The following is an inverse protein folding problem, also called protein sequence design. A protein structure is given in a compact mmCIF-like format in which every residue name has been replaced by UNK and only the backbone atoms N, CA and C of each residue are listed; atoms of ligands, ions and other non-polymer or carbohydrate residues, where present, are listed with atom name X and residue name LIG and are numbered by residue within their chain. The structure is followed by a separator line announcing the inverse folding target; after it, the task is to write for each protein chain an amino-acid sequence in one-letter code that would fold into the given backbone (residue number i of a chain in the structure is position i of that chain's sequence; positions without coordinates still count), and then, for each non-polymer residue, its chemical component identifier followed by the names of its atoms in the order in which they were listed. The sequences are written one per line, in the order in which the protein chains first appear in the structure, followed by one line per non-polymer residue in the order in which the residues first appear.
data_IF_654152574258
#
_entry.id   IF_654152574258
#
_cell.length_a   1.000
_cell.length_b   1.000
_cell.length_c   1.000
_cell.angle_alpha   90.00
_cell.angle_beta   90.00
_cell.angle_gamma   90.00
#
_symmetry.space_group_name_H-M   'P 1'
#
loop_
_entity.id
_entity.type
_entity.pdbx_description
1 polymer ?
#
# COMPACT_ATOMS: atom_id res chain seq x y z
N UNK A 1 2.46 -9.12 -39.72
CA UNK A 1 3.94 -9.35 -40.40
C UNK A 1 4.78 -8.32 -40.39
N UNK A 2 5.85 -9.01 -39.30
CA UNK A 2 7.01 -7.59 -39.41
C UNK A 2 7.76 -8.54 -40.17
N UNK A 3 8.36 -7.19 -41.08
CA UNK A 3 9.58 -7.74 -42.28
C UNK A 3 11.31 -7.90 -41.25
N UNK A 4 11.40 -9.16 -41.04
CA UNK A 4 12.32 -9.50 -39.90
C UNK A 4 13.95 -8.99 -40.94
N UNK A 5 13.82 -8.65 -41.64
CA UNK A 5 14.96 -8.10 -42.47
C UNK A 5 16.41 -7.25 -41.98
N UNK A 6 16.63 -8.28 -40.84
CA UNK A 6 18.22 -7.09 -40.18
C UNK A 6 18.67 -7.38 -41.00
N UNK A 7 20.37 -7.01 -41.04
CA UNK A 7 20.74 -7.21 -42.07
C UNK A 7 22.54 -7.38 -40.77
N UNK A 8 23.23 -8.58 -40.82
CA UNK A 8 24.41 -8.75 -40.02
C UNK A 8 25.35 -8.56 -41.04
N UNK A 9 26.06 -8.63 -41.08
CA UNK A 9 27.71 -8.05 -41.45
C UNK A 9 28.75 -8.28 -41.33
N UNK A 10 29.75 -9.11 -41.45
CA UNK A 10 30.81 -9.13 -40.58
C UNK A 10 31.97 -10.26 -40.97
N UNK A 11 33.44 -9.58 -40.24
CA UNK A 11 34.32 -10.90 -40.65
C UNK A 11 35.02 -11.67 -39.46
N UNK A 12 34.96 -12.67 -39.32
CA UNK A 12 35.83 -13.60 -38.28
C UNK A 12 36.31 -14.60 -38.64
N UNK A 13 37.77 -14.10 -38.10
CA UNK A 13 39.32 -15.09 -38.62
C UNK A 13 38.91 -15.99 -37.01
N UNK A 14 39.09 -17.25 -37.14
CA UNK A 14 39.30 -18.16 -36.32
C UNK A 14 40.67 -18.52 -36.72
N UNK A 15 41.28 -19.02 -35.61
CA UNK A 15 43.13 -19.37 -36.01
C UNK A 15 42.76 -20.12 -34.73
N UNK A 16 43.45 -21.74 -35.05
CA UNK A 16 43.35 -22.88 -34.14
C UNK A 16 43.73 -24.03 -34.46
N UNK A 17 45.01 -24.90 -33.58
CA UNK A 17 45.47 -25.57 -33.77
C UNK A 17 44.40 -27.12 -33.51
N UNK A 18 44.71 -27.72 -34.38
CA UNK A 18 43.40 -28.89 -34.33
C UNK A 18 44.06 -30.10 -34.13
N UNK A 19 44.58 -30.87 -32.62
CA UNK A 19 44.54 -32.47 -32.48
C UNK A 19 43.69 -33.02 -32.81
N UNK A 20 44.78 -33.88 -33.35
CA UNK A 20 44.11 -35.32 -34.35
C UNK A 20 44.38 -36.74 -33.14
N UNK A 21 43.20 -37.38 -31.90
CA UNK A 21 43.57 -38.53 -31.78
C UNK A 21 42.74 -39.11 -33.02
N UNK A 22 42.92 -40.61 -32.60
CA UNK A 22 42.54 -42.10 -33.34
C UNK A 22 41.33 -41.61 -33.81
N UNK A 23 40.56 -41.05 -32.84
CA UNK A 23 38.58 -41.15 -32.84
C UNK A 23 38.28 -39.92 -32.72
N UNK A 24 39.06 -38.62 -32.46
CA UNK A 24 37.97 -37.72 -32.10
C UNK A 24 39.49 -36.30 -32.24
N UNK A 25 38.63 -35.08 -33.19
CA UNK A 25 39.24 -33.82 -33.36
C UNK A 25 38.53 -33.22 -31.78
N UNK A 26 40.26 -32.66 -31.30
CA UNK A 26 39.77 -31.71 -30.68
C UNK A 26 40.23 -30.34 -30.69
N UNK A 27 40.12 -29.32 -30.56
CA UNK A 27 40.42 -27.62 -30.22
C UNK A 27 41.40 -27.49 -29.44
N UNK A 28 42.49 -27.84 -29.21
CA UNK A 28 43.33 -27.04 -28.09
C UNK A 28 43.41 -26.06 -28.13
N UNK A 29 43.83 -25.46 -28.39
CA UNK A 29 44.22 -23.56 -28.34
C UNK A 29 43.76 -22.98 -29.48
N UNK A 30 42.92 -21.61 -29.50
CA UNK A 30 42.80 -21.37 -30.63
C UNK A 30 42.21 -19.50 -30.39
N UNK A 31 42.57 -18.61 -31.23
CA UNK A 31 42.24 -17.20 -31.27
C UNK A 31 40.78 -17.24 -31.91
N UNK A 32 40.28 -16.19 -31.43
CA UNK A 32 39.21 -15.58 -32.19
C UNK A 32 39.45 -13.81 -32.60
N UNK A 33 39.14 -13.48 -33.80
CA UNK A 33 38.87 -12.17 -33.46
C UNK A 33 38.40 -11.62 -34.92
N UNK A 34 36.79 -10.71 -34.97
CA UNK A 34 36.14 -10.44 -36.05
C UNK A 34 35.43 -9.59 -35.54
N UNK A 35 34.65 -8.71 -36.35
CA UNK A 35 33.64 -7.53 -36.32
C UNK A 35 32.41 -7.79 -36.79
N UNK A 36 31.59 -7.48 -36.30
CA UNK A 36 29.97 -7.67 -37.22
C UNK A 36 29.56 -6.64 -36.68
N UNK A 37 29.02 -5.64 -38.25
CA UNK A 37 28.11 -5.00 -37.92
C UNK A 37 26.28 -5.63 -37.81
N UNK A 38 25.69 -4.74 -37.71
CA UNK A 38 24.15 -5.80 -37.32
C UNK A 38 23.25 -4.36 -37.42
N UNK A 39 22.34 -4.05 -38.46
CA UNK A 39 21.20 -2.83 -39.02
C UNK A 39 20.01 -3.51 -39.19
N UNK A 40 19.28 -3.06 -38.01
CA UNK A 40 17.83 -3.22 -37.90
C UNK A 40 17.28 -4.49 -37.53
N UNK A 41 17.98 -5.33 -36.65
CA UNK A 41 17.95 -6.69 -36.06
C UNK A 41 16.41 -6.90 -35.50
N UNK A 42 15.90 -7.66 -34.99
CA UNK A 42 14.37 -7.54 -34.75
C UNK A 42 15.12 -7.90 -32.94
N UNK A 43 14.31 -6.64 -31.92
CA UNK A 43 14.76 -6.67 -30.97
C UNK A 43 14.50 -7.75 -29.98
N UNK A 44 13.48 -8.92 -30.03
CA UNK A 44 13.29 -10.11 -29.07
C UNK A 44 14.17 -10.68 -29.49
N UNK A 45 15.18 -11.15 -30.10
CA UNK A 45 16.54 -11.65 -30.25
C UNK A 45 16.77 -11.09 -28.33
N UNK A 46 17.00 -10.49 -28.18
CA UNK A 46 17.39 -10.05 -26.42
C UNK A 46 16.79 -11.02 -25.31
N UNK A 47 15.49 -11.09 -25.90
CA UNK A 47 15.14 -12.02 -24.41
C UNK A 47 15.25 -12.68 -23.71
N UNK A 48 16.37 -13.93 -24.26
CA UNK A 48 16.81 -14.71 -23.61
C UNK A 48 17.84 -14.27 -22.44
N UNK A 49 18.06 -13.14 -22.99
CA UNK A 49 19.30 -12.47 -22.20
C UNK A 49 18.67 -11.22 -20.80
N UNK A 50 17.43 -11.33 -20.98
CA UNK A 50 16.72 -9.95 -20.64
C UNK A 50 15.96 -10.65 -19.16
N UNK A 51 15.86 -10.31 -18.15
CA UNK A 51 15.54 -10.79 -16.38
C UNK A 51 14.18 -11.15 -16.80
N UNK A 52 14.35 -12.33 -16.13
CA UNK A 52 12.61 -13.19 -16.25
C UNK A 52 11.59 -12.12 -15.67
N UNK A 53 10.35 -12.03 -16.81
CA UNK A 53 8.89 -10.88 -16.26
C UNK A 53 9.50 -9.56 -16.99
N UNK A 54 10.62 -9.77 -18.24
CA UNK A 54 10.38 -8.20 -19.02
C UNK A 54 10.30 -8.92 -20.61
N UNK A 55 9.23 -8.63 -21.02
CA UNK A 55 8.63 -8.90 -22.02
C UNK A 55 9.64 -7.93 -23.26
N UNK A 56 9.94 -7.60 -24.74
CA UNK A 56 10.24 -6.94 -25.39
C UNK A 56 9.70 -7.13 -26.88
N UNK A 57 8.94 -6.04 -27.57
CA UNK A 57 8.42 -6.29 -28.93
C UNK A 57 8.62 -5.69 -29.81
N UNK A 58 8.15 -5.61 -31.10
CA UNK A 58 8.20 -4.39 -32.01
C UNK A 58 9.34 -3.20 -32.01
N UNK A 59 10.74 -3.99 -31.99
CA UNK A 59 11.58 -3.13 -31.94
C UNK A 59 12.70 -3.50 -32.62
N UNK A 60 13.64 -2.23 -33.12
CA UNK A 60 15.38 -2.92 -33.80
C UNK A 60 16.37 -2.59 -32.95
N UNK A 61 17.81 -3.72 -33.23
CA UNK A 61 18.59 -3.22 -32.49
C UNK A 61 20.04 -3.00 -34.00
N UNK A 62 20.62 -2.11 -33.65
CA UNK A 62 21.28 -1.77 -34.68
C UNK A 62 23.08 -1.35 -34.21
N UNK A 63 23.93 -1.37 -34.77
CA UNK A 63 25.25 -1.44 -33.83
C UNK A 63 26.08 -2.05 -34.60
N UNK A 64 27.27 -2.35 -33.70
CA UNK A 64 28.29 -2.82 -34.18
C UNK A 64 29.48 -3.68 -32.95
N UNK A 65 29.89 -5.04 -33.27
CA UNK A 65 30.51 -5.66 -31.96
C UNK A 65 31.97 -6.40 -32.91
N UNK A 66 32.69 -6.14 -31.77
CA UNK A 66 34.10 -6.49 -31.74
C UNK A 66 34.08 -8.45 -30.98
N UNK A 67 34.87 -9.31 -31.56
CA UNK A 67 34.87 -10.09 -30.48
C UNK A 67 36.61 -10.28 -30.98
N UNK A 68 37.28 -10.86 -29.60
CA UNK A 68 38.93 -11.22 -29.88
C UNK A 68 39.02 -12.02 -28.75
N UNK A 69 40.46 -12.23 -28.61
CA UNK A 69 40.94 -13.14 -27.44
C UNK A 69 41.22 -14.97 -27.58
N UNK A 70 40.90 -15.50 -26.85
CA UNK A 70 41.41 -16.86 -27.00
C UNK A 70 39.47 -17.37 -27.42
N UNK A 71 39.61 -18.75 -27.87
CA UNK A 71 37.70 -19.60 -27.99
C UNK A 71 37.39 -19.79 -26.74
N UNK A 72 38.55 -19.84 -25.12
CA UNK A 72 38.23 -20.21 -23.98
C UNK A 72 37.90 -19.11 -22.97
N UNK A 73 38.22 -18.07 -23.67
CA UNK A 73 37.99 -16.48 -22.91
C UNK A 73 37.85 -15.29 -24.03
N UNK A 74 37.31 -15.42 -24.72
CA UNK A 74 36.46 -14.35 -25.71
C UNK A 74 36.25 -13.00 -24.97
N UNK A 75 36.75 -12.00 -25.69
CA UNK A 75 36.16 -10.51 -25.34
C UNK A 75 35.80 -10.34 -26.10
N UNK A 76 34.48 -9.73 -25.79
CA UNK A 76 33.74 -8.56 -26.60
C UNK A 76 33.76 -7.59 -26.49
N UNK A 77 33.55 -6.43 -27.25
CA UNK A 77 33.79 -5.14 -27.16
C UNK A 77 32.33 -4.41 -28.15
N UNK A 78 32.11 -2.98 -28.23
CA UNK A 78 30.82 -2.93 -29.23
C UNK A 78 30.20 -1.94 -28.72
N UNK A 79 28.74 -1.70 -29.35
CA UNK A 79 27.82 -0.20 -29.31
C UNK A 79 26.38 -0.24 -29.88
N UNK A 80 25.55 -0.57 -29.28
CA UNK A 80 24.22 -0.80 -30.11
C UNK A 80 23.30 -0.11 -29.88
N UNK A 81 22.45 0.46 -30.54
CA UNK A 81 20.91 1.35 -30.41
C UNK A 81 20.44 0.17 -30.20
N UNK A 82 19.49 0.43 -28.97
CA UNK A 82 18.57 -0.38 -29.13
C UNK A 82 17.05 0.66 -29.70
N UNK A 83 16.22 -0.03 -30.06
CA UNK A 83 14.51 1.34 -30.13
C UNK A 83 13.44 0.12 -29.64
N UNK A 84 12.40 0.03 -29.06
CA UNK A 84 11.25 -0.89 -29.09
C UNK A 84 10.51 -0.38 -28.70
N UNK A 85 8.79 -0.44 -29.06
CA UNK A 85 7.70 0.10 -29.49
C UNK A 85 7.00 -0.75 -28.19
N UNK A 86 7.05 -1.99 -27.83
CA UNK A 86 6.47 -2.01 -26.85
C UNK A 86 7.47 -2.81 -25.67
N UNK A 87 7.19 -2.72 -24.34
CA UNK A 87 7.94 -2.82 -23.30
C UNK A 87 7.60 -3.25 -22.05
N UNK A 88 7.04 -4.61 -21.69
CA UNK A 88 6.51 -4.54 -20.58
C UNK A 88 7.22 -5.59 -19.19
N UNK A 89 6.88 -5.05 -18.18
CA UNK A 89 7.65 -5.31 -16.69
C UNK A 89 6.50 -6.19 -16.17
N UNK A 90 6.08 -7.52 -16.28
CA UNK A 90 4.86 -8.39 -15.88
C UNK A 90 4.60 -8.07 -14.42
N UNK A 91 5.77 -7.61 -13.20
CA UNK A 91 5.13 -8.32 -12.02
C UNK A 91 5.20 -7.02 -11.22
N UNK A 92 4.67 -5.74 -11.90
CA UNK A 92 4.03 -4.45 -11.47
C UNK A 92 3.12 -3.81 -12.71
N UNK A 93 2.88 -4.53 -13.79
CA UNK A 93 2.17 -4.61 -15.06
C UNK A 93 2.54 -3.08 -15.62
N UNK A 94 3.19 -2.84 -16.03
CA UNK A 94 4.20 -1.62 -16.06
C UNK A 94 4.57 -1.77 -17.75
N UNK A 95 3.50 -0.98 -18.46
CA UNK A 95 3.97 -0.90 -20.28
C UNK A 95 4.73 0.14 -20.43
N UNK A 96 5.08 0.17 -21.42
CA UNK A 96 6.02 0.99 -22.00
C UNK A 96 5.83 1.31 -23.59
N UNK A 97 5.40 2.05 -24.01
CA UNK A 97 5.18 2.56 -25.43
C UNK A 97 6.40 3.10 -26.43
N UNK A 98 7.50 3.34 -25.69
CA UNK A 98 8.69 3.07 -26.36
C UNK A 98 10.04 2.85 -25.61
N UNK A 99 10.95 2.30 -25.74
CA UNK A 99 12.17 2.43 -25.33
C UNK A 99 13.03 3.00 -26.37
N UNK A 100 14.10 4.07 -26.19
CA UNK A 100 15.28 4.45 -27.03
C UNK A 100 16.23 4.26 -26.40
N UNK A 101 17.29 3.60 -26.99
CA UNK A 101 18.52 3.43 -25.62
C UNK A 101 19.84 3.13 -26.53
N UNK A 102 20.93 3.75 -25.66
CA UNK A 102 22.45 3.48 -26.28
C UNK A 102 23.01 2.92 -25.37
N UNK A 103 23.49 1.70 -25.71
CA UNK A 103 24.87 0.46 -25.16
C UNK A 103 26.03 0.41 -25.40
N UNK A 104 27.15 0.54 -25.18
CA UNK A 104 28.30 0.05 -24.95
C UNK A 104 28.64 -1.14 -24.23
N UNK A 105 28.97 -2.14 -24.91
CA UNK A 105 29.73 -3.39 -24.17
C UNK A 105 31.46 -2.85 -24.38
N UNK A 106 31.94 -3.48 -23.64
CA UNK A 106 33.16 -3.99 -23.42
C UNK A 106 34.19 -4.97 -21.85
N UNK A 107 34.83 -6.15 -22.40
CA UNK A 107 34.90 -7.11 -22.21
C UNK A 107 33.53 -7.79 -20.78
N UNK A 108 33.22 -6.87 -19.83
CA UNK A 108 32.50 -8.06 -19.06
C UNK A 108 31.42 -6.63 -18.36
N UNK A 109 31.56 -5.19 -19.04
CA UNK A 109 30.55 -4.30 -18.48
C UNK A 109 29.65 -3.74 -19.65
N UNK A 110 28.32 -3.81 -19.37
CA UNK A 110 27.72 -3.13 -20.51
C UNK A 110 27.57 -1.76 -19.72
N UNK A 111 27.72 -0.78 -20.39
CA UNK A 111 27.46 0.63 -20.07
C UNK A 111 26.40 0.96 -20.62
N UNK A 112 25.58 1.67 -19.88
CA UNK A 112 24.02 2.29 -20.66
C UNK A 112 24.34 3.55 -20.39
N UNK A 113 24.28 4.36 -21.85
CA UNK A 113 24.79 5.47 -21.86
C UNK A 113 23.56 6.71 -21.51
N UNK A 114 22.25 5.94 -22.08
CA UNK A 114 20.91 6.59 -21.67
C UNK A 114 19.79 5.39 -22.49
N UNK A 115 19.19 5.36 -21.78
CA UNK A 115 17.63 4.62 -21.97
C UNK A 115 16.55 5.77 -21.73
N UNK A 116 15.81 6.33 -22.75
CA UNK A 116 14.45 6.48 -22.52
C UNK A 116 13.34 5.84 -22.48
N UNK A 117 12.51 5.75 -21.79
CA UNK A 117 11.66 4.89 -21.94
C UNK A 117 10.06 5.89 -21.73
N UNK A 118 9.01 5.83 -22.43
CA UNK A 118 7.58 6.46 -22.32
C UNK A 118 6.58 5.81 -21.35
N UNK A 119 5.42 5.16 -20.90
CA UNK A 119 4.92 4.77 -20.16
C UNK A 119 3.64 5.54 -20.96
N UNK A 120 2.51 4.58 -20.82
CA UNK A 120 1.18 4.20 -21.51
C UNK A 120 0.61 5.94 -21.14
N UNK A 121 0.52 6.64 -20.21
CA UNK A 121 0.26 7.94 -19.80
C UNK A 121 1.07 9.22 -19.67
N UNK A 122 2.71 8.82 -21.16
CA UNK A 122 3.21 9.78 -21.25
C UNK A 122 4.10 10.51 -20.26
N UNK A 123 4.32 9.61 -19.21
CA UNK A 123 5.53 9.70 -18.26
C UNK A 123 6.62 9.08 -18.64
N UNK A 124 8.11 10.09 -18.67
CA UNK A 124 8.93 9.40 -18.83
C UNK A 124 9.90 8.78 -17.80
N UNK A 125 10.69 7.75 -17.99
CA UNK A 125 11.94 7.18 -17.50
C UNK A 125 13.36 7.11 -17.96
N UNK A 126 14.17 7.21 -17.28
CA UNK A 126 15.37 7.63 -17.76
C UNK A 126 16.45 6.87 -16.95
N UNK A 127 17.17 6.15 -17.64
CA UNK A 127 18.30 5.13 -17.06
C UNK A 127 19.64 5.43 -17.67
N UNK A 128 20.20 5.13 -16.67
CA UNK A 128 21.82 5.32 -17.11
C UNK A 128 22.98 4.97 -16.46
N UNK A 129 23.84 4.06 -16.68
CA UNK A 129 24.58 3.51 -15.49
C UNK A 129 25.93 2.38 -15.91
N UNK A 130 25.87 1.33 -15.49
CA UNK A 130 26.53 -0.20 -15.37
C UNK A 130 26.25 -1.41 -14.94
N UNK A 131 26.10 -2.37 -16.10
CA UNK A 131 25.89 -3.36 -15.36
C UNK A 131 27.18 -4.17 -15.71
N UNK A 132 27.69 -4.64 -14.48
CA UNK A 132 29.57 -5.86 -14.77
C UNK A 132 28.54 -7.21 -14.41
N UNK A 133 29.07 -8.03 -15.49
CA UNK A 133 28.70 -9.44 -15.08
C UNK A 133 30.22 -10.14 -14.70
N UNK A 134 30.31 -11.36 -14.06
CA UNK A 134 31.54 -12.18 -13.79
C UNK A 134 31.19 -13.93 -13.68
N UNK A 135 32.21 -14.40 -13.34
CA UNK A 135 31.80 -15.82 -13.51
C UNK A 135 31.00 -16.42 -14.19
N UNK A 136 31.28 -16.03 -15.69
CA UNK A 136 30.30 -16.51 -16.26
C UNK A 136 28.77 -16.41 -17.18
N UNK A 137 28.34 -15.32 -16.98
CA UNK A 137 27.24 -14.31 -16.35
C UNK A 137 26.44 -14.44 -15.47
N UNK A 138 26.95 -15.62 -14.38
CA UNK A 138 26.14 -15.99 -13.04
C UNK A 138 26.03 -14.82 -12.20
N UNK A 139 26.98 -13.80 -12.15
CA UNK A 139 27.26 -13.01 -11.08
C UNK A 139 27.21 -11.66 -12.05
N UNK A 140 25.83 -11.03 -11.34
CA UNK A 140 25.36 -9.92 -11.73
C UNK A 140 25.55 -8.62 -11.01
N UNK A 141 26.07 -7.91 -11.02
CA UNK A 141 26.47 -5.90 -10.44
C UNK A 141 26.11 -5.03 -11.05
N UNK A 142 24.69 -4.60 -10.36
CA UNK A 142 24.39 -3.07 -10.74
C UNK A 142 24.99 -1.78 -10.64
N UNK A 143 24.87 -0.80 -10.83
CA UNK A 143 25.01 0.63 -10.63
C UNK A 143 24.11 1.52 -11.90
N UNK A 144 23.14 1.79 -11.53
CA UNK A 144 21.57 1.92 -11.90
C UNK A 144 21.64 3.12 -11.45
N UNK A 145 21.09 4.88 -12.28
CA UNK A 145 20.83 6.11 -11.83
C UNK A 145 19.27 5.71 -12.96
N UNK A 146 18.01 6.07 -11.70
CA UNK A 146 17.18 6.48 -12.46
C UNK A 146 16.45 7.13 -13.17
N UNK A 147 16.16 8.36 -13.41
CA UNK A 147 15.29 9.15 -13.38
C UNK A 147 13.81 9.63 -14.10
N UNK A 148 12.83 9.50 -12.95
CA UNK A 148 11.47 9.83 -13.39
C UNK A 148 10.94 11.24 -13.47
N UNK A 149 10.16 11.40 -14.19
CA UNK A 149 9.62 12.93 -14.74
C UNK A 149 7.79 12.22 -14.76
N UNK A 150 6.95 12.74 -13.83
CA UNK A 150 5.65 12.44 -14.23
C UNK A 150 5.22 10.76 -15.07
N UNK A 151 6.28 9.83 -13.95
CA UNK A 151 6.29 8.40 -14.52
C UNK A 151 4.75 7.77 -13.91
N UNK A 152 4.06 7.14 -14.64
CA UNK A 152 2.72 6.67 -13.90
C UNK A 152 3.10 5.20 -13.71
N UNK A 153 2.44 4.87 -12.12
CA UNK A 153 2.69 3.47 -11.59
C UNK A 153 1.24 3.25 -11.33
N UNK A 154 0.50 2.16 -11.73
CA UNK A 154 -0.31 1.44 -10.74
C UNK A 154 0.24 0.54 -10.31
N UNK A 155 -0.43 0.23 -8.56
CA UNK A 155 -0.39 -0.65 -7.75
C UNK A 155 -1.26 -1.82 -7.81
N UNK A 156 -1.85 -1.16 -7.93
CA UNK A 156 -3.46 -2.40 -8.18
C UNK A 156 -4.76 -1.75 -8.47
N UNK A 157 -5.65 -1.85 -8.60
CA UNK A 157 -7.09 -1.71 -9.44
C UNK A 157 -7.69 -0.14 -8.20
N UNK A 158 -6.92 -0.10 -7.37
CA UNK A 158 -7.32 1.34 -6.62
C UNK A 158 -6.26 2.43 -6.45
N UNK A 159 -5.37 2.11 -6.46
CA UNK A 159 -4.07 2.99 -6.25
C UNK A 159 -3.47 3.37 -7.55
N UNK A 160 -3.36 4.95 -7.99
CA UNK A 160 -2.25 4.86 -8.86
C UNK A 160 -1.81 6.41 -8.79
N UNK A 161 -0.66 6.24 -9.55
CA UNK A 161 -0.01 7.45 -9.21
C UNK A 161 1.12 7.78 -10.12
N UNK A 162 1.32 9.11 -10.34
CA UNK A 162 2.65 10.44 -10.89
C UNK A 162 3.77 10.87 -10.31
N UNK A 163 4.75 9.89 -10.87
CA UNK A 163 6.32 10.04 -9.86
C UNK A 163 7.27 10.68 -10.39
N UNK A 164 7.72 11.90 -10.02
CA UNK A 164 8.90 12.38 -10.53
C UNK A 164 10.23 12.24 -9.15
N UNK A 165 11.37 12.27 -9.68
CA UNK A 165 12.17 12.00 -8.45
C UNK A 165 13.69 10.83 -9.31
N UNK A 166 14.32 10.68 -8.48
CA UNK A 166 15.43 10.03 -8.96
C UNK A 166 15.70 8.78 -7.62
N UNK A 167 15.85 7.52 -8.57
CA UNK A 167 16.95 6.23 -7.35
C UNK A 167 17.76 5.98 -8.30
N UNK A 168 18.99 5.52 -6.95
CA UNK A 168 19.80 4.29 -7.85
C UNK A 168 19.48 3.41 -6.96
N UNK A 169 20.02 2.55 -8.06
CA UNK A 169 19.85 0.78 -7.47
C UNK A 169 21.74 0.93 -7.58
N UNK A 170 21.99 -0.34 -6.57
CA UNK A 170 23.22 -0.86 -6.77
C UNK A 170 23.21 -2.28 -6.01
N UNK A 171 24.34 -2.64 -6.78
CA UNK A 171 24.90 -4.22 -5.82
C UNK A 171 24.15 -5.54 -6.33
N UNK A 172 24.66 -6.71 -6.09
CA UNK A 172 24.88 -7.77 -6.86
C UNK A 172 23.52 -8.75 -6.50
N UNK A 173 22.81 -8.85 -7.82
CA UNK A 173 21.15 -9.68 -8.02
C UNK A 173 21.77 -10.99 -7.45
N UNK A 174 20.79 -11.44 -6.29
CA UNK A 174 19.37 -10.64 -5.60
C UNK A 174 19.51 -9.82 -5.17
N UNK A 175 20.63 -9.64 -4.18
CA UNK A 175 20.72 -8.71 -2.86
C UNK A 175 20.76 -6.86 -3.73
N UNK A 176 19.99 -6.56 -4.26
CA UNK A 176 19.75 -5.24 -4.66
C UNK A 176 19.60 -3.95 -4.23
N UNK A 177 20.23 -3.01 -3.92
CA UNK A 177 19.82 -1.92 -2.55
C UNK A 177 19.37 -0.85 -3.81
N UNK A 178 18.02 -0.11 -3.39
CA UNK A 178 17.57 0.80 -3.88
C UNK A 178 17.70 2.28 -2.98
N UNK A 179 17.84 3.38 -3.28
CA UNK A 179 17.83 4.48 -2.40
C UNK A 179 18.01 5.66 -3.46
N UNK A 180 16.93 6.75 -3.12
CA UNK A 180 16.53 7.72 -3.86
C UNK A 180 15.45 8.52 -3.15
N UNK A 181 15.10 9.71 -3.35
CA UNK A 181 13.58 10.84 -3.32
C UNK A 181 12.93 10.34 -4.39
N UNK A 182 11.45 10.30 -4.24
CA UNK A 182 10.33 10.51 -5.13
C UNK A 182 9.43 11.57 -4.54
N UNK A 183 9.04 12.35 -5.07
CA UNK A 183 7.74 13.10 -5.28
C UNK A 183 6.53 12.70 -5.91
N UNK A 184 5.53 12.98 -5.42
CA UNK A 184 4.16 12.27 -5.78
C UNK A 184 3.52 13.53 -6.64
N UNK A 185 3.94 13.59 -7.68
CA UNK A 185 3.18 14.70 -8.71
C UNK A 185 1.44 14.92 -8.30
N UNK A 186 1.08 13.84 -8.43
CA UNK A 186 -0.53 13.23 -7.97
C UNK A 186 -0.58 12.25 -8.05
N UNK A 187 -2.05 12.00 -7.06
CA UNK A 187 -1.57 10.39 -6.44
C UNK A 187 -3.31 10.25 -6.44
N UNK A 188 -3.74 9.08 -7.17
CA UNK A 188 -5.16 8.29 -6.18
C UNK A 188 -5.35 7.41 -5.82
N UNK A 189 -6.24 7.31 -4.28
CA UNK A 189 -6.20 6.06 -3.62
C UNK A 189 -7.59 5.73 -3.34
N UNK A 190 -8.23 4.71 -4.02
CA UNK A 190 -9.61 4.64 -3.75
C UNK A 190 -10.36 3.44 -3.22
N UNK A 191 -9.92 3.02 -2.14
CA UNK A 191 -9.99 1.81 -1.66
C UNK A 191 -11.30 1.63 -0.91
N UNK A 192 -12.23 0.83 -1.33
CA UNK A 192 -13.38 0.93 -0.83
C UNK A 192 -13.58 -0.03 0.81
N UNK A 193 -14.64 0.85 1.52
CA UNK A 193 -15.08 0.51 2.91
C UNK A 193 -15.28 -1.47 3.19
N UNK A 194 -14.00 -1.50 4.26
CA UNK A 194 -14.61 -3.42 4.42
C UNK A 194 -13.00 -3.91 3.09
N UNK A 195 -12.09 -3.61 2.34
CA UNK A 195 -11.39 -4.03 1.70
C UNK A 195 -10.58 -4.80 2.79
N UNK A 196 -10.23 -5.76 2.37
CA UNK A 196 -9.56 -6.34 3.01
C UNK A 196 -8.13 -6.96 1.67
N UNK A 197 -6.90 -6.33 2.70
CA UNK A 197 -5.94 -6.80 1.71
C UNK A 197 -5.45 -8.30 2.07
N UNK A 198 -5.55 -9.21 0.81
CA UNK A 198 -4.85 -10.24 0.70
C UNK A 198 -3.58 -10.63 1.75
N UNK A 199 -4.10 -11.06 2.62
CA UNK A 199 -2.65 -11.56 3.53
C UNK A 199 -1.49 -12.32 3.03
N UNK A 200 -0.36 -11.53 2.26
CA UNK A 200 0.48 -11.88 1.49
C UNK A 200 1.62 -12.66 2.56
N UNK A 201 1.56 -13.88 2.57
CA UNK A 201 2.82 -14.53 3.70
C UNK A 201 4.43 -13.81 3.27
N UNK A 202 5.10 -13.04 4.02
CA UNK A 202 6.09 -12.05 3.31
C UNK A 202 7.07 -13.26 3.37
N UNK A 203 7.42 -13.71 1.81
CA UNK A 203 8.47 -14.00 1.40
C UNK A 203 9.56 -13.33 1.64
N UNK A 204 10.98 -14.05 1.88
CA UNK A 204 12.38 -14.12 2.36
C UNK A 204 12.30 -13.08 0.81
N UNK A 205 12.46 -11.95 0.80
CA UNK A 205 12.88 -10.68 -0.53
C UNK A 205 14.17 -10.39 -0.09
N UNK A 206 15.79 -10.37 -1.17
CA UNK A 206 16.80 -9.91 -0.30
C UNK A 206 16.89 -8.42 -1.05
N UNK A 207 15.93 -7.84 -1.58
CA UNK A 207 15.59 -6.54 -1.88
C UNK A 207 16.03 -5.65 -0.88
N UNK A 208 16.52 -4.53 -0.57
CA UNK A 208 17.02 -3.54 0.48
C UNK A 208 16.28 -2.05 -0.39
N UNK A 209 15.63 -1.46 0.18
CA UNK A 209 15.79 -0.16 -0.22
C UNK A 209 15.74 1.44 0.99
N UNK A 210 15.80 2.68 0.44
CA UNK A 210 15.77 3.80 1.14
C UNK A 210 15.32 4.60 0.56
N UNK A 211 13.87 4.87 0.35
CA UNK A 211 13.26 5.62 -0.12
C UNK A 211 12.45 6.49 0.36
N UNK A 212 12.75 8.31 0.37
CA UNK A 212 11.95 9.15 0.63
C UNK A 212 11.17 9.46 -0.40
N UNK A 213 9.64 10.01 0.14
CA UNK A 213 8.73 9.73 -0.51
C UNK A 213 7.76 11.39 -0.29
N UNK A 214 7.87 12.35 -1.19
CA UNK A 214 7.38 13.16 -0.52
C UNK A 214 5.88 13.71 -1.53
N UNK A 215 4.91 14.07 -0.51
CA UNK A 215 3.66 14.65 -1.58
C UNK A 215 3.14 16.30 -1.13
N UNK A 216 3.57 17.19 -1.65
CA UNK A 216 3.01 18.52 -0.97
C UNK A 216 1.21 18.73 -1.14
N UNK A 217 0.55 18.31 -2.55
CA UNK A 217 -0.71 18.16 -2.41
C UNK A 217 -1.33 17.06 -3.49
N UNK A 218 -2.46 16.81 -3.86
CA UNK A 218 -2.98 16.14 -5.49
C UNK A 218 -2.73 14.40 -4.98
N UNK A 219 -2.61 14.16 -3.75
CA UNK A 219 -2.72 12.84 -3.78
C UNK A 219 -4.42 12.86 -2.81
N UNK A 220 -5.28 12.24 -3.70
CA UNK A 220 -6.29 12.31 -3.36
C UNK A 220 -6.91 10.85 -2.57
N UNK A 221 -7.55 10.85 -1.50
CA UNK A 221 -7.83 9.28 -0.78
C UNK A 221 -9.46 9.34 -0.84
N UNK A 222 -9.82 8.52 -1.68
CA UNK A 222 -11.71 8.74 -1.65
C UNK A 222 -12.06 7.04 -1.24
N UNK A 223 -13.42 7.26 -1.00
CA UNK A 223 -14.24 6.01 -0.74
C UNK A 223 -15.74 6.01 -0.37
N UNK A 224 -16.13 5.43 0.28
CA UNK A 224 -17.84 5.80 0.39
C UNK A 224 -18.16 6.53 1.71
N UNK A 225 -17.09 7.23 2.60
CA UNK A 225 -17.26 7.37 3.75
C UNK A 225 -16.35 9.01 3.60
N UNK A 226 -15.40 8.94 3.05
CA UNK A 226 -14.35 10.16 3.31
C UNK A 226 -13.57 10.69 1.40
N UNK A 227 -13.46 11.71 1.50
CA UNK A 227 -13.16 12.39 0.34
C UNK A 227 -12.03 13.33 0.70
N UNK A 228 -10.97 13.34 0.47
CA UNK A 228 -9.73 14.08 0.94
C UNK A 228 -8.62 14.10 -0.26
N UNK A 229 -7.79 15.98 0.03
CA UNK A 229 -6.71 15.77 -0.35
C UNK A 229 -5.48 15.78 0.55
N UNK A 230 -4.28 15.17 0.40
CA UNK A 230 -3.65 14.88 1.40
C UNK A 230 -2.26 15.59 1.06
N UNK A 231 -1.14 15.90 1.87
CA UNK A 231 0.32 16.02 1.87
C UNK A 231 0.74 14.53 3.03
N UNK A 232 2.01 14.53 2.10
CA UNK A 232 2.67 13.46 2.72
C UNK A 232 4.43 13.44 2.79
N UNK A 233 4.90 13.23 3.99
CA UNK A 233 6.51 12.93 4.00
C UNK A 233 6.81 12.00 4.68
N UNK A 234 7.45 11.28 4.00
CA UNK A 234 7.60 9.54 4.26
C UNK A 234 9.06 8.79 3.80
N UNK A 235 9.07 7.51 4.92
CA UNK A 235 10.60 7.30 4.60
C UNK A 235 9.94 5.95 4.37
N UNK A 236 10.61 4.90 3.62
CA UNK A 236 10.13 3.25 3.25
C UNK A 236 11.65 2.70 3.53
N UNK A 237 11.70 2.25 4.30
CA UNK A 237 12.91 1.51 4.24
C UNK A 237 12.70 -0.19 4.49
N UNK A 238 13.46 -1.28 4.16
CA UNK A 238 14.05 -2.14 4.10
C UNK A 238 15.12 -2.62 4.20
N UNK A 239 15.57 -3.71 5.27
CA UNK A 239 17.11 -3.74 5.54
C UNK A 239 17.14 -5.18 5.71
N UNK A 240 16.64 -6.03 5.86
CA UNK A 240 15.99 -7.51 6.43
C UNK A 240 15.23 -8.19 4.99
N UNK A 241 15.68 -9.25 4.84
CA UNK A 241 14.86 -10.14 3.85
C UNK A 241 12.97 -10.30 4.56
N UNK A 242 12.60 -10.06 5.73
CA UNK A 242 11.11 -10.51 6.09
C UNK A 242 10.79 -8.89 6.55
N UNK A 243 11.59 -7.83 6.82
CA UNK A 243 10.94 -6.95 7.24
C UNK A 243 10.80 -5.30 6.49
N UNK A 244 9.90 -5.00 6.44
CA UNK A 244 9.78 -3.50 5.79
C UNK A 244 9.08 -2.32 6.74
N UNK A 245 9.38 -1.12 6.90
CA UNK A 245 9.06 -0.37 8.10
C UNK A 245 8.77 0.96 6.52
N UNK A 246 7.87 1.27 7.46
CA UNK A 246 7.14 2.72 6.85
C UNK A 246 6.56 4.29 8.30
N UNK A 247 7.67 5.31 7.56
CA UNK A 247 7.50 5.78 8.72
C UNK A 247 7.30 7.52 7.95
N UNK A 248 6.91 8.12 8.61
CA UNK A 248 6.37 9.37 8.36
C UNK A 248 5.14 10.26 8.64
N UNK A 249 4.65 10.83 8.01
CA UNK A 249 3.57 11.79 8.08
C UNK A 249 2.69 12.11 7.24
N UNK A 250 1.20 12.23 7.31
CA UNK A 250 0.34 12.55 6.27
C UNK A 250 -0.38 13.86 6.98
N UNK A 251 -0.49 15.12 6.08
CA UNK A 251 -1.61 16.19 6.59
C UNK A 251 -2.74 16.12 5.42
N UNK A 252 -3.89 15.86 6.10
CA UNK A 252 -5.06 16.41 5.54
C UNK A 252 -5.47 17.90 5.15
N UNK A 253 -5.55 17.56 3.69
CA UNK A 253 -5.38 19.69 3.45
C UNK A 253 -6.61 20.14 3.48
N UNK A 254 -7.46 19.25 2.79
CA UNK A 254 -9.08 19.52 3.03
C UNK A 254 -9.89 18.24 2.77
N UNK A 255 -10.96 17.94 3.56
CA UNK A 255 -11.69 16.85 3.31
C UNK A 255 -13.26 16.67 3.65
N UNK A 256 -14.02 15.66 3.01
CA UNK A 256 -14.99 15.71 4.40
C UNK A 256 -15.28 14.08 4.34
N UNK A 257 -16.31 13.84 5.17
CA UNK A 257 -16.63 12.45 5.85
C UNK A 257 -17.96 12.37 6.03
N UNK A 258 -18.17 11.74 4.82
CA UNK A 258 -20.15 11.53 4.92
C UNK A 258 -20.37 10.01 5.68
N UNK A 259 -21.50 10.43 6.45
CA UNK A 259 -22.29 9.47 7.11
C UNK A 259 -23.69 9.65 6.87
N UNK A 260 -23.36 9.14 5.06
CA UNK A 260 -25.09 8.84 4.60
C UNK A 260 -26.13 8.28 4.82
N UNK A 261 -26.23 7.22 6.11
CA UNK A 261 -26.79 6.55 6.25
C UNK A 261 -27.44 7.69 7.70
N UNK A 262 -26.83 8.61 7.99
CA UNK A 262 -26.94 9.52 9.05
C UNK A 262 -27.74 10.98 8.45
N UNK A 263 -27.33 10.67 7.18
CA UNK A 263 -27.45 12.31 6.92
C UNK A 263 -26.49 13.58 7.35
N UNK A 264 -25.31 13.08 7.17
CA UNK A 264 -24.49 13.69 8.58
C UNK A 264 -23.21 13.82 7.35
N UNK A 265 -22.71 15.58 7.04
CA UNK A 265 -21.22 15.63 6.38
C UNK A 265 -20.35 16.13 7.78
N UNK A 266 -19.16 15.74 7.60
CA UNK A 266 -18.14 16.53 8.52
C UNK A 266 -17.18 16.75 7.75
N UNK A 267 -16.94 18.72 7.30
CA UNK A 267 -15.80 18.99 7.05
C UNK A 267 -14.69 19.26 7.63
N UNK A 268 -13.75 18.29 7.12
CA UNK A 268 -12.04 17.81 8.06
C UNK A 268 -11.70 19.67 7.95
N UNK A 269 -11.08 19.51 9.28
CA UNK A 269 -10.56 21.19 9.79
C UNK A 269 -9.15 20.93 9.78
N UNK A 270 -8.95 19.86 10.50
CA UNK A 270 -7.58 19.73 10.62
C UNK A 270 -7.33 18.00 10.49
N UNK A 271 -5.91 17.66 10.09
CA UNK A 271 -6.25 16.65 10.07
C UNK A 271 -4.71 15.77 9.60
N UNK A 272 -3.73 14.98 10.88
CA UNK A 272 -2.66 14.49 10.65
C UNK A 272 -2.60 13.27 11.04
N UNK A 273 -1.96 12.20 10.21
CA UNK A 273 -1.58 10.56 10.44
C UNK A 273 -0.27 10.62 10.63
N UNK A 274 0.77 9.99 11.33
CA UNK A 274 1.76 9.99 11.84
C UNK A 274 1.63 8.35 11.59
N UNK A 275 2.82 8.02 11.21
CA UNK A 275 3.40 6.22 10.69
C UNK A 275 4.63 6.22 11.64
N UNK A 276 4.64 5.80 12.86
CA UNK A 276 5.71 5.11 13.40
C UNK A 276 6.63 3.64 13.24
N UNK A 277 7.11 3.52 12.82
CA UNK A 277 7.39 1.55 12.53
C UNK A 277 5.83 0.86 12.00
N UNK A 278 5.08 1.07 11.18
CA UNK A 278 4.53 0.77 10.59
C UNK A 278 2.70 0.91 11.30
N UNK A 279 3.10 1.83 12.41
CA UNK A 279 1.76 1.76 13.56
C UNK A 279 1.14 3.20 12.85
N UNK A 280 0.02 3.18 12.50
CA UNK A 280 -0.66 4.32 12.17
C UNK A 280 -1.45 4.66 13.40
N UNK A 281 -1.28 6.21 13.46
CA UNK A 281 -1.86 7.16 14.60
C UNK A 281 -2.83 8.57 13.75
N UNK A 282 -3.96 8.83 14.52
CA UNK A 282 -4.65 9.31 13.24
C UNK A 282 -4.73 10.49 14.93
N UNK A 283 -5.07 11.44 13.71
CA UNK A 283 -5.73 12.85 15.05
C UNK A 283 -6.12 13.41 13.71
N UNK A 284 -7.38 13.97 14.02
CA UNK A 284 -8.30 14.45 12.87
C UNK A 284 -9.97 14.85 13.70
N UNK A 285 -9.91 16.20 13.30
CA UNK A 285 -10.49 17.05 13.60
C UNK A 285 -11.56 17.17 12.50
N UNK A 286 -13.14 17.23 12.33
CA UNK A 286 -13.83 17.45 11.26
C UNK A 286 -15.20 18.12 12.18
N UNK A 287 -16.10 19.13 11.55
CA UNK A 287 -17.35 19.93 11.85
C UNK A 287 -18.11 20.13 10.78
N UNK A 288 -19.71 19.69 11.41
CA UNK A 288 -20.69 19.77 11.06
C UNK A 288 -21.88 20.62 11.49
N UNK A 289 -22.82 21.12 10.85
CA UNK A 289 -23.82 22.29 11.55
C UNK A 289 -24.84 20.85 11.36
N UNK A 290 -25.11 20.44 12.89
CA UNK A 290 -26.55 19.51 12.82
C UNK A 290 -27.42 20.62 13.65
N UNK A 291 -28.70 20.63 12.93
CA UNK A 291 -30.14 21.46 13.18
C UNK A 291 -29.01 23.03 13.46
N UNK A 292 -29.12 23.39 14.67
CA UNK A 292 -29.00 25.05 15.15
C UNK A 292 -27.44 24.97 16.01
N UNK A 293 -26.70 23.79 16.12
CA UNK A 293 -25.21 23.29 16.67
C UNK A 293 -24.09 23.06 15.79
N UNK A 294 -23.26 23.64 15.93
CA UNK A 294 -21.97 23.07 15.51
C UNK A 294 -21.07 21.74 16.10
N UNK A 295 -21.37 20.90 16.30
CA UNK A 295 -20.75 19.34 15.94
C UNK A 295 -19.33 19.77 15.56
N UNK A 296 -18.33 19.31 16.60
CA UNK A 296 -17.40 19.14 16.19
C UNK A 296 -16.70 17.73 16.70
N UNK A 297 -16.39 17.04 15.52
CA UNK A 297 -15.78 15.36 15.86
C UNK A 297 -14.14 15.27 16.04
N UNK A 298 -13.47 14.62 16.83
CA UNK A 298 -12.28 14.35 17.10
C UNK A 298 -11.98 12.87 17.38
N UNK A 299 -11.03 12.38 16.36
CA UNK A 299 -10.50 11.24 16.24
C UNK A 299 -9.30 11.12 16.62
N UNK A 300 -8.76 10.01 17.38
CA UNK A 300 -7.47 10.32 18.19
C UNK A 300 -6.75 8.71 17.74
N UNK A 301 -5.70 8.57 18.32
CA UNK A 301 -5.27 7.05 18.29
C UNK A 301 -4.70 6.10 17.20
N UNK A 302 -4.80 4.90 17.46
CA UNK A 302 -4.20 3.72 16.55
C UNK A 302 -5.00 3.43 15.52
N UNK A 303 -4.94 3.37 14.50
CA UNK A 303 -6.26 2.76 13.22
C UNK A 303 -6.57 1.28 14.33
N UNK A 304 -6.24 0.91 15.02
CA UNK A 304 -6.83 -0.94 15.64
C UNK A 304 -7.37 -0.22 16.86
N UNK A 305 -7.26 0.70 17.71
CA UNK A 305 -7.65 1.32 18.62
C UNK A 305 -7.79 2.46 18.67
N UNK A 306 -8.68 2.88 17.49
CA UNK A 306 -9.47 4.79 17.75
C UNK A 306 -10.47 5.02 18.56
N UNK A 307 -10.01 6.24 18.63
CA UNK A 307 -10.65 7.09 20.33
C UNK A 307 -11.78 8.20 19.53
N UNK A 308 -12.69 8.81 20.03
CA UNK A 308 -13.90 9.34 19.43
C UNK A 308 -14.36 10.18 20.60
N UNK A 309 -14.26 11.73 20.05
CA UNK A 309 -14.96 12.22 20.94
C UNK A 309 -15.52 13.58 20.05
N UNK A 310 -16.51 13.94 20.27
CA UNK A 310 -17.68 15.00 19.87
C UNK A 310 -17.71 16.14 21.31
N UNK A 311 -17.88 17.21 20.40
CA UNK A 311 -18.09 18.67 21.45
C UNK A 311 -19.08 19.30 21.14
N UNK A 312 -19.55 20.20 21.44
CA UNK A 312 -21.47 21.23 20.66
C UNK A 312 -20.67 22.26 21.59
N UNK A 313 -20.46 23.53 20.15
CA UNK A 313 -20.48 24.62 20.60
C UNK A 313 -21.35 24.92 21.62
N UNK A 314 -22.76 24.93 21.61
CA UNK A 314 -23.66 25.28 22.77
C UNK A 314 -23.75 24.40 23.96
N UNK A 315 -22.44 23.44 24.12
CA UNK A 315 -22.32 23.08 25.49
C UNK A 315 -23.04 22.09 25.94
N UNK A 316 -23.89 21.35 24.62
CA UNK A 316 -24.79 20.14 25.06
C UNK A 316 -23.95 18.88 25.65
N UNK A 317 -24.64 17.94 26.34
CA UNK A 317 -23.92 17.03 27.12
C UNK A 317 -23.47 15.84 26.01
N UNK A 318 -22.44 15.03 26.39
CA UNK A 318 -22.03 13.66 25.12
C UNK A 318 -23.44 13.31 25.01
N UNK A 319 -24.02 12.64 25.74
CA UNK A 319 -26.14 11.48 24.91
C UNK A 319 -26.65 12.70 24.07
N UNK A 320 -26.94 14.18 24.30
CA UNK A 320 -27.08 15.07 23.72
C UNK A 320 -26.53 15.21 22.40
N UNK A 321 -25.67 15.49 22.29
CA UNK A 321 -24.59 15.66 21.10
C UNK A 321 -24.97 13.87 20.15
N UNK A 322 -24.57 12.73 20.81
CA UNK A 322 -24.75 11.68 20.40
C UNK A 322 -26.43 11.55 19.75
N UNK A 323 -27.65 11.61 20.37
CA UNK A 323 -28.73 11.65 20.15
C UNK A 323 -28.70 12.52 18.84
N UNK A 324 -27.97 13.74 18.44
CA UNK A 324 -28.16 14.88 17.78
C UNK A 324 -27.55 14.40 15.94
N UNK A 325 -26.38 13.28 16.20
CA UNK A 325 -25.82 13.05 15.25
C UNK A 325 -26.40 11.55 14.48
N UNK A 326 -27.02 11.00 15.70
CA UNK A 326 -27.29 9.45 15.25
C UNK A 326 -28.98 9.84 15.28
N UNK A 327 -29.58 11.27 15.28
CA UNK A 327 -31.14 11.13 14.75
C UNK A 327 -31.24 11.59 13.04
N UNK A 328 -31.71 10.46 13.04
CA UNK A 328 -31.96 9.81 11.17
C UNK A 328 -32.61 8.57 11.00
N UNK A 329 -31.91 7.89 12.30
CA UNK A 329 -32.38 6.16 11.82
C UNK A 329 -30.83 5.56 12.43
N UNK A 330 -31.34 4.17 13.44
CA UNK A 330 -30.19 3.99 14.10
C UNK A 330 -30.12 2.46 13.18
N UNK A 331 -28.81 2.62 11.75
CA UNK A 331 -28.82 1.75 11.03
C UNK A 331 -27.63 0.82 12.24
N UNK A 332 -27.29 -0.25 11.88
CA UNK A 332 -26.25 -1.06 12.68
C UNK A 332 -24.63 -1.00 13.14
N UNK A 333 -24.18 -0.28 11.71
CA UNK A 333 -23.27 0.88 12.40
C UNK A 333 -23.01 1.52 12.76
N UNK A 334 -24.16 2.76 12.88
CA UNK A 334 -24.49 3.69 14.12
C UNK A 334 -24.01 3.42 15.17
N UNK A 335 -24.80 1.89 15.32
CA UNK A 335 -24.57 1.61 16.61
C UNK A 335 -23.92 1.21 17.00
N UNK A 336 -23.07 0.17 16.46
CA UNK A 336 -21.51 -0.42 16.43
C UNK A 336 -20.12 1.25 16.79
N UNK A 337 -20.78 2.51 16.24
CA UNK A 337 -19.71 3.75 16.33
C UNK A 337 -20.19 4.11 17.29
N UNK A 338 -21.80 4.34 18.13
CA UNK A 338 -22.18 4.76 18.75
C UNK A 338 -21.31 3.67 20.69
N UNK A 339 -21.55 2.24 20.20
CA UNK A 339 -20.98 1.77 20.92
C UNK A 339 -19.52 2.06 21.27
N UNK A 340 -18.97 2.22 20.93
CA UNK A 340 -17.15 2.22 20.52
C UNK A 340 -17.15 3.45 21.21
N UNK A 341 -17.71 4.76 20.96
CA UNK A 341 -17.87 6.29 21.58
C UNK A 341 -18.09 5.99 22.97
N UNK A 342 -19.12 5.39 23.13
CA UNK A 342 -19.69 5.55 24.64
C UNK A 342 -19.43 4.38 25.73
N UNK A 343 -18.75 3.24 25.35
CA UNK A 343 -18.31 2.26 25.98
C UNK A 343 -16.98 2.15 26.62
N UNK A 344 -16.04 3.50 25.80
CA UNK A 344 -14.78 3.82 26.66
C UNK A 344 -14.88 4.92 27.36
N UNK A 345 -15.61 5.90 26.94
CA UNK A 345 -15.92 7.24 27.79
C UNK A 345 -16.43 7.16 29.45
N UNK A 346 -17.47 6.35 29.19
CA UNK A 346 -18.67 6.18 30.29
C UNK A 346 -17.93 5.29 31.12
N UNK A 347 -17.41 4.00 30.41
CA UNK A 347 -17.00 3.21 31.40
C UNK A 347 -15.37 3.30 31.99
N UNK A 348 -14.95 4.25 31.64
CA UNK A 348 -13.75 4.91 32.36
C UNK A 348 -14.02 5.94 33.44
N UNK A 349 -15.16 6.59 33.26
CA UNK A 349 -15.62 7.50 34.15
C UNK A 349 -16.72 7.59 35.00
N UNK A 350 -17.70 6.44 35.39
CA UNK A 350 -18.69 6.25 35.79
C UNK A 350 -18.71 4.25 36.40
N UNK A 351 -17.99 3.85 36.25
CA UNK A 351 -17.77 2.41 36.88
C UNK A 351 -18.36 1.54 36.37
N UNK A 352 -19.23 1.21 35.33
CA UNK A 352 -20.12 0.72 34.89
C UNK A 352 -19.75 -0.96 33.97
N UNK A 353 -19.93 -1.99 34.48
CA UNK A 353 -19.34 -3.35 34.83
C UNK A 353 -19.95 -3.74 33.39
N UNK A 354 -21.24 -3.55 32.80
CA UNK A 354 -22.16 -3.68 31.40
C UNK A 354 -22.23 -2.32 30.75
N UNK A 355 -21.99 -2.54 29.73
CA UNK A 355 -22.72 -1.26 28.50
C UNK A 355 -23.07 -1.61 27.49
N UNK A 356 -24.06 -2.14 27.19
CA UNK A 356 -24.72 -2.45 25.56
C UNK A 356 -25.74 -1.74 24.99
N UNK A 357 -25.64 -1.77 23.21
CA UNK A 357 -26.32 -1.28 22.61
C UNK A 357 -27.10 -1.86 22.19
N UNK A 358 -28.52 -2.87 22.28
CA UNK A 358 -28.92 -3.81 21.30
C UNK A 358 -29.92 -2.99 20.27
N UNK A 359 -29.61 -3.24 19.18
CA UNK A 359 -31.40 -2.80 17.87
C UNK A 359 -32.43 -3.36 18.32
N UNK A 360 -33.40 -3.09 17.96
CA UNK A 360 -34.76 -3.00 17.88
C UNK A 360 -35.63 -2.35 16.83
N UNK A 361 -35.40 -2.45 15.66
CA UNK A 361 -36.23 -2.02 14.59
C UNK A 361 -35.40 -1.39 14.27
N UNK A 362 -35.99 0.39 14.29
CA UNK A 362 -35.50 1.31 14.10
C UNK A 362 -34.88 2.33 15.37
N UNK A 363 -35.08 1.44 16.44
CA UNK A 363 -34.76 1.72 17.36
C UNK A 363 -33.45 0.81 18.27
N UNK A 364 -32.83 1.54 19.85
CA UNK A 364 -31.86 1.00 20.28
C UNK A 364 -32.51 0.95 21.53
N UNK A 365 -32.11 -0.24 22.23
CA UNK A 365 -31.94 0.25 24.04
C UNK A 365 -30.54 -0.31 24.72
N UNK A 366 -30.45 0.97 25.30
CA UNK A 366 -29.07 1.31 26.21
C UNK A 366 -29.16 0.34 27.38
N UNK A 367 -28.30 -0.84 27.59
CA UNK A 367 -28.46 -0.80 28.86
C UNK A 367 -26.82 -0.84 29.59
N UNK A 368 -27.17 -0.34 30.96
CA UNK A 368 -26.43 0.02 31.83
C UNK A 368 -26.14 -0.98 32.77
N UNK A 369 -25.14 -1.49 33.56
CA UNK A 369 -25.03 -2.64 34.59
C UNK A 369 -23.83 -2.82 35.36
N UNK A 370 -23.92 -2.63 36.74
CA UNK A 370 -22.87 -2.48 38.02
C UNK A 370 -23.09 -3.35 39.41
N UNK A 371 -21.87 -4.08 39.41
CA UNK A 371 -22.16 -4.82 40.35
C UNK A 371 -21.69 -3.71 41.42
N UNK A 372 -22.98 -3.40 42.51
CA UNK A 372 -22.94 -2.55 43.61
C UNK A 372 -22.23 -3.15 44.65
N UNK A 373 -21.89 -4.82 45.15
CA UNK A 373 -21.56 -5.50 45.63
C UNK A 373 -20.66 -6.81 44.69
N UNK A 374 -20.23 -7.90 45.41
CA UNK A 374 -19.94 -9.09 44.50
C UNK A 374 -21.19 -9.81 44.99
N UNK A 375 -22.49 -9.77 45.40
CA UNK A 375 -23.69 -10.34 45.28
C UNK A 375 -24.94 -9.09 44.56
N UNK A 376 -24.76 -8.12 44.47
CA UNK A 376 -25.74 -7.14 44.13
C UNK A 376 -25.64 -6.49 43.09
N UNK A 377 -26.05 -7.07 41.75
CA UNK A 377 -26.18 -6.57 40.65
C UNK A 377 -27.13 -5.35 40.15
N UNK A 378 -26.88 -4.50 39.92
CA UNK A 378 -27.97 -3.49 38.62
C UNK A 378 -27.84 -3.67 37.78
N UNK A 379 -29.07 -3.52 36.49
CA UNK A 379 -28.87 -3.29 35.84
C UNK A 379 -30.32 -2.36 35.22
N UNK A 380 -29.73 -1.25 34.33
CA UNK A 380 -30.98 -0.13 33.83
C UNK A 380 -31.09 -0.49 32.20
N UNK A 381 -31.77 -0.37 31.21
CA UNK A 381 -32.45 -0.34 30.24
C UNK A 381 -33.30 0.56 29.83
N UNK A 382 -32.88 1.43 29.44
CA UNK A 382 -34.02 2.51 28.45
C UNK A 382 -33.94 2.58 26.94
N UNK A 383 -34.79 2.87 26.21
CA UNK A 383 -35.35 3.27 25.09
C UNK A 383 -34.65 4.11 24.65
N UNK A 384 -34.07 4.59 23.26
CA UNK A 384 -33.30 5.81 22.95
C UNK A 384 -34.25 6.60 22.38
N UNK A 385 -35.71 6.34 21.63
CA UNK A 385 -36.70 6.97 21.19
C UNK A 385 -37.53 7.86 22.76
N UNK A 386 -37.69 6.99 23.52
CA UNK A 386 -38.67 7.17 24.92
C UNK A 386 -37.98 6.70 26.09
N UNK A 387 -36.93 7.88 26.17
CA UNK A 387 -35.61 7.67 27.28
C UNK A 387 -36.87 7.19 28.78
N UNK A 388 -37.75 7.90 28.61
CA UNK A 388 -39.03 7.71 29.96
C UNK A 388 -39.57 6.23 30.26
N UNK A 389 -39.33 5.64 29.04
CA UNK A 389 -39.43 3.94 28.89
C UNK A 389 -38.15 3.42 29.25
N UNK A 390 -37.88 3.12 30.90
CA UNK A 390 -37.07 1.95 31.61
C UNK A 390 -37.42 1.49 32.29
N UNK A 391 -36.37 -0.15 31.85
CA UNK A 391 -36.11 -0.93 32.66
C UNK A 391 -35.34 -1.50 33.69
N UNK A 392 -35.97 -1.53 35.33
CA UNK A 392 -34.90 -1.51 36.06
C UNK A 392 -34.64 -2.82 36.82
N UNK A 393 -33.69 -3.18 36.86
CA UNK A 393 -33.71 -4.73 37.54
C UNK A 393 -32.41 -4.94 38.47
N UNK A 394 -32.91 -5.34 39.81
CA UNK A 394 -32.17 -5.37 40.87
C UNK A 394 -31.87 -6.52 40.66
N UNK A 395 -30.70 -7.77 41.13
CA UNK A 395 -30.37 -8.71 41.04
C UNK A 395 -29.39 -9.44 42.32
N UNK A 396 -30.01 -9.91 43.51
CA UNK A 396 -29.11 -10.41 44.61
C UNK A 396 -28.89 -11.81 44.16
N UNK A 397 -27.35 -12.15 43.85
CA UNK A 397 -26.65 -13.44 43.63
C UNK A 397 -26.70 -14.40 44.93
N UNK A 398 -27.44 -15.47 45.59
CA UNK A 398 -27.24 -16.60 46.70
C UNK A 398 -26.00 -17.25 46.60
N UNK A 399 -26.10 -17.77 44.86
CA UNK A 399 -25.24 -18.13 44.60
C UNK A 399 -24.49 -17.78 43.23
N UNK A 400 -23.09 -18.56 42.77
CA UNK A 400 -23.02 -18.02 41.45
C UNK A 400 -23.78 -18.36 40.38
N UNK A 401 -24.97 -19.23 40.10
CA UNK A 401 -25.58 -19.76 39.66
C UNK A 401 -27.76 -19.84 40.32
N UNK A 402 -27.56 -18.89 41.17
CA UNK A 402 -28.24 -18.68 42.33
C UNK A 402 -29.25 -17.23 42.16
N UNK A 403 -30.18 -16.98 41.78
CA UNK A 403 -30.30 -15.54 41.97
C UNK A 403 -31.93 -15.33 42.28
N UNK A 404 -32.01 -14.09 43.08
CA UNK A 404 -33.22 -13.44 43.04
C UNK A 404 -33.44 -12.36 42.31
N UNK A 405 -34.42 -11.82 41.20
CA UNK A 405 -34.02 -10.33 41.08
C UNK A 405 -35.44 -9.85 41.31
N UNK A 406 -35.23 -8.17 41.05
CA UNK A 406 -36.81 -7.56 41.05
C UNK A 406 -36.43 -6.78 39.67
N UNK A 407 -37.92 -6.79 39.20
CA UNK A 407 -37.71 -5.76 37.83
C UNK A 407 -38.79 -4.74 38.09
N UNK A 408 -38.34 -3.85 37.55
CA UNK A 408 -39.80 -2.39 37.21
C UNK A 408 -39.73 -2.63 35.79
N UNK A 409 -40.76 -2.74 35.40
CA UNK A 409 -40.41 -2.22 33.57
C UNK A 409 -41.62 -1.02 33.74
N UNK A 410 -41.70 -0.04 33.12
CA UNK A 410 -42.64 1.17 33.42
C UNK A 410 -43.37 1.25 34.25
N UNK A 411 -44.59 0.80 34.50
CA UNK A 411 -45.39 0.73 35.79
C UNK A 411 -45.72 -1.07 36.57
N UNK A 412 -45.09 -1.68 35.67
CA UNK A 412 -45.18 -2.86 36.09
C UNK A 412 -44.17 -3.44 37.07
N UNK A 413 -44.23 -4.60 38.26
CA UNK A 413 -42.76 -4.44 39.37
C UNK A 413 -43.04 -6.38 39.44
N UNK A 414 -42.22 -6.84 38.75
CA UNK A 414 -41.73 -8.39 38.96
C UNK A 414 -40.56 -8.72 40.05
N UNK A 415 -41.37 -9.83 40.71
CA UNK A 415 -40.04 -10.26 41.11
C UNK A 415 -39.91 -12.11 40.75
N UNK A 416 -38.97 -12.41 40.43
CA UNK A 416 -38.40 -13.95 40.11
C UNK A 416 -36.87 -14.37 40.63
N UNK A 417 -37.04 -15.54 40.56
CA UNK A 417 -35.48 -16.07 40.77
C UNK A 417 -35.09 -16.62 39.54
N UNK A 418 -33.99 -16.28 39.39
CA UNK A 418 -32.67 -16.55 38.40
C UNK A 418 -32.13 -17.70 38.74
N UNK A 419 -32.10 -18.60 37.39
CA UNK A 419 -31.20 -20.07 37.62
C UNK A 419 -29.99 -19.50 36.53
N UNK A 420 -28.74 -19.84 36.42
CA UNK A 420 -27.49 -19.81 35.07
C UNK A 420 -27.12 -21.24 35.20
N UNK A 421 -27.78 -21.93 34.10
CA UNK A 421 -26.66 -22.88 33.92
C UNK A 421 -25.33 -22.53 33.00
N UNK A 422 -24.20 -22.99 33.15
CA UNK A 422 -23.16 -22.77 32.59
C UNK A 422 -23.32 -24.40 31.47
N UNK A 423 -23.25 -24.02 30.32
CA UNK A 423 -22.36 -24.81 29.08
C UNK A 423 -21.21 -24.38 28.62
#
# INVERSE_FOLDING_TARGET
VVNKNGLIEGNLNLSSILKLNPFSITIDEGKINGEILFNGFPVDIIEPFLFPNVVIDEGYIQGKAKISGSLNSPMFSGSAKVYSKNLAFTPFEIEFKNLDGTITFYKNTIKISQFILTNSKSGILTINGFIVFSNKFKDINFDLAIEMNKFYLSIDDWTEFFISGYLKLSGKFPSLIIDGNLNIDEGYVNYPVGYKTKNQTESPNPLRYHITINANRRVFFSNELVDAELSANLILQKTSDIGQYFEGSFNIIKGNVYLYTLNKNFKIIEGKINVIRNEINLDIIGQAEIYDDTITAHIMGTLENPYFELFSKKGRSQFEILNLVLSGGFSEKGINLAQQVLTRNIRKKLNFDELTFTPIGNNALITLGSYITEKLYLKLSTDVQNPDAYNLRVQYFLKPTLSIFGERKENTYTIGIGYRLKF
#
